data_IF_518281475794
#
_entry.id   IF_518281475794
#
_cell.length_a   1.000
_cell.length_b   1.000
_cell.length_c   1.000
_cell.angle_alpha   90.00
_cell.angle_beta   90.00
_cell.angle_gamma   90.00
#
_symmetry.space_group_name_H-M   'P 1'
#
loop_
_entity.id
_entity.type
_entity.pdbx_description
1 polymer ?
#
# COMPACT_ATOMS: atom_id res chain seq x y z
N UNK A 1 5.41 -35.37 55.83
CA UNK A 1 6.97 -34.77 55.40
C UNK A 1 6.79 -34.12 54.46
N UNK A 2 6.22 -32.77 53.93
CA UNK A 2 7.45 -31.90 53.87
C UNK A 2 8.94 -32.23 53.33
N UNK A 3 8.90 -31.80 52.40
CA UNK A 3 10.32 -30.92 51.33
C UNK A 3 10.58 -31.93 49.90
N UNK A 4 9.38 -31.66 49.01
CA UNK A 4 9.29 -31.69 47.86
C UNK A 4 7.93 -30.93 46.94
N UNK A 5 7.92 -29.73 47.88
CA UNK A 5 6.88 -28.60 47.67
C UNK A 5 7.93 -27.55 47.29
N UNK A 6 9.48 -27.67 46.38
CA UNK A 6 10.36 -26.36 46.33
C UNK A 6 11.05 -26.69 44.62
N UNK A 7 10.14 -27.38 43.92
CA UNK A 7 11.13 -27.91 42.03
C UNK A 7 10.05 -26.96 41.48
N UNK A 8 9.12 -25.82 41.59
CA UNK A 8 8.25 -25.16 40.65
C UNK A 8 8.41 -24.03 40.34
N UNK A 9 8.96 -23.29 41.16
CA UNK A 9 9.75 -21.24 41.06
C UNK A 9 10.88 -21.13 39.86
N UNK A 10 11.70 -21.72 39.43
CA UNK A 10 12.31 -21.00 38.49
C UNK A 10 12.65 -21.79 36.95
N UNK A 11 11.41 -21.11 36.50
CA UNK A 11 11.72 -21.65 35.30
C UNK A 11 10.32 -20.55 34.76
N UNK A 12 9.96 -19.26 35.24
CA UNK A 12 9.02 -18.28 34.37
C UNK A 12 9.92 -17.10 34.29
N UNK A 13 11.24 -17.01 34.16
CA UNK A 13 11.98 -15.90 34.28
C UNK A 13 13.35 -15.99 33.04
N UNK A 14 13.04 -15.00 32.49
CA UNK A 14 13.69 -14.90 30.86
C UNK A 14 13.08 -15.30 29.34
N UNK A 15 11.85 -14.85 29.35
CA UNK A 15 11.99 -14.33 27.88
C UNK A 15 10.84 -13.16 28.02
N UNK A 16 11.15 -12.07 28.45
CA UNK A 16 11.02 -11.05 28.01
C UNK A 16 11.76 -10.22 27.32
N UNK A 17 11.69 -10.69 25.86
CA UNK A 17 12.16 -9.66 24.75
C UNK A 17 11.65 -8.45 24.62
N UNK A 18 12.37 -7.54 25.13
CA UNK A 18 12.14 -5.85 25.07
C UNK A 18 11.86 -6.11 23.99
N UNK A 19 10.37 -6.53 23.09
CA UNK A 19 9.92 -5.37 22.09
C UNK A 19 9.91 -3.94 22.34
N UNK A 20 11.36 -3.89 22.08
CA UNK A 20 12.08 -2.18 21.60
C UNK A 20 11.34 -2.00 19.65
N UNK A 21 9.92 -2.02 19.79
CA UNK A 21 9.30 -1.28 18.69
C UNK A 21 10.26 -0.18 18.65
N UNK A 22 11.51 0.22 17.56
CA UNK A 22 11.72 1.61 17.43
C UNK A 22 10.68 1.99 17.40
N UNK A 23 9.91 3.45 17.72
CA UNK A 23 8.98 4.06 17.84
C UNK A 23 9.27 5.23 16.63
N UNK A 24 8.46 4.79 15.76
CA UNK A 24 8.82 4.95 14.47
C UNK A 24 9.40 6.62 14.73
N UNK A 25 10.22 7.05 14.24
CA UNK A 25 10.81 8.48 14.44
C UNK A 25 10.37 8.90 13.39
N UNK A 26 9.66 9.79 13.44
CA UNK A 26 9.22 10.81 12.91
C UNK A 26 9.98 11.74 11.88
N UNK A 27 11.03 11.08 11.50
CA UNK A 27 12.20 11.87 10.80
C UNK A 27 10.88 12.35 9.84
N UNK A 28 10.84 13.49 9.72
CA UNK A 28 10.19 14.47 8.52
C UNK A 28 11.30 14.23 7.01
N UNK A 29 11.21 12.82 6.66
CA UNK A 29 11.98 12.44 5.38
C UNK A 29 11.13 13.62 4.63
N UNK A 30 12.19 14.42 4.00
CA UNK A 30 11.29 15.15 2.64
C UNK A 30 11.42 14.23 1.94
N UNK A 31 10.50 13.16 1.29
CA UNK A 31 10.48 12.07 0.05
C UNK A 31 11.25 12.59 -0.88
N UNK A 32 12.71 13.36 -1.08
CA UNK A 32 13.15 13.86 -1.55
C UNK A 32 13.23 12.66 -2.52
N UNK A 33 13.02 12.27 -4.12
CA UNK A 33 12.69 11.49 -4.80
C UNK A 33 13.67 10.37 -5.30
N UNK A 34 13.14 9.34 -4.45
CA UNK A 34 13.99 8.09 -3.94
C UNK A 34 13.94 7.47 -5.67
N UNK A 35 15.16 7.33 -5.90
CA UNK A 35 15.47 6.37 -7.36
C UNK A 35 15.23 5.13 -7.21
N UNK A 36 14.64 4.46 -8.28
CA UNK A 36 14.65 3.01 -7.75
C UNK A 36 14.98 2.23 -8.85
N UNK A 37 15.72 1.23 -7.54
CA UNK A 37 16.52 0.10 -8.65
C UNK A 37 15.42 -0.74 -9.48
N UNK A 38 16.50 -1.54 -10.84
CA UNK A 38 15.30 -1.93 -11.75
C UNK A 38 14.74 -3.16 -10.92
N UNK A 39 15.47 -3.96 -9.70
CA UNK A 39 14.48 -4.99 -9.29
C UNK A 39 13.36 -4.18 -8.37
N UNK A 40 13.16 -2.97 -7.98
CA UNK A 40 12.41 -2.38 -7.47
C UNK A 40 10.88 -2.05 -8.44
N UNK A 41 11.79 -1.24 -9.45
CA UNK A 41 10.52 -1.01 -10.66
C UNK A 41 9.58 -2.13 -10.96
N UNK A 42 10.73 -3.60 -10.98
CA UNK A 42 9.77 -4.69 -11.73
C UNK A 42 8.88 -5.23 -10.64
N UNK A 43 8.99 -5.25 -9.25
CA UNK A 43 8.10 -5.35 -8.32
C UNK A 43 7.20 -4.67 -7.91
N UNK A 44 7.50 -2.81 -8.10
CA UNK A 44 6.16 -1.98 -8.47
C UNK A 44 5.17 -2.58 -9.72
N UNK A 45 6.11 -2.37 -10.81
CA UNK A 45 4.88 -3.08 -11.78
C UNK A 45 4.43 -4.42 -11.53
N UNK A 46 4.45 -5.52 -11.57
CA UNK A 46 4.25 -6.28 -11.34
C UNK A 46 2.62 -6.10 -10.20
N UNK A 47 3.71 -5.25 -8.82
CA UNK A 47 1.99 -4.61 -8.27
C UNK A 47 0.78 -4.12 -8.91
N UNK A 48 1.63 -3.20 -9.69
CA UNK A 48 0.42 -2.33 -10.35
C UNK A 48 -0.98 -2.75 -11.61
N UNK A 49 0.19 -3.78 -12.63
CA UNK A 49 -0.70 -5.05 -13.17
C UNK A 49 -1.59 -5.90 -12.16
N UNK A 50 -1.64 -6.06 -11.11
CA UNK A 50 -2.16 -6.93 -10.58
C UNK A 50 -3.25 -5.88 -9.97
N UNK A 51 -3.19 -4.90 -9.59
CA UNK A 51 -4.20 -3.71 -9.00
C UNK A 51 -5.11 -3.05 -10.41
N UNK A 52 -4.21 -3.18 -11.84
CA UNK A 52 -4.92 -3.08 -12.87
C UNK A 52 -6.44 -3.84 -13.44
N UNK A 53 -5.40 -5.20 -13.28
CA UNK A 53 -6.50 -6.56 -13.55
C UNK A 53 -7.26 -6.52 -12.64
N UNK A 54 -7.78 -6.48 -11.45
CA UNK A 54 -8.26 -6.32 -10.45
C UNK A 54 -9.25 -5.05 -10.57
N UNK A 55 -8.61 -4.60 -10.64
CA UNK A 55 -9.66 -2.90 -11.25
C UNK A 55 -10.51 -3.55 -12.40
N UNK A 56 -10.30 -3.76 -13.32
CA UNK A 56 -10.80 -4.38 -14.52
C UNK A 56 -12.30 -5.42 -14.62
N UNK A 57 -11.84 -6.69 -12.98
CA UNK A 57 -12.58 -7.41 -12.86
C UNK A 57 -14.27 -6.41 -12.19
N UNK A 58 -13.22 -5.75 -11.66
CA UNK A 58 -14.53 -4.85 -10.60
C UNK A 58 -15.49 -3.94 -11.32
N UNK A 59 -14.63 -3.13 -12.22
CA UNK A 59 -15.68 -2.61 -13.25
C UNK A 59 -16.72 -3.70 -14.36
N UNK A 60 -16.24 -4.66 -14.16
CA UNK A 60 -16.70 -5.69 -15.53
C UNK A 60 -18.03 -6.12 -14.46
N UNK A 61 -17.81 -6.42 -13.16
CA UNK A 61 -18.88 -6.55 -12.18
C UNK A 61 -19.98 -5.76 -12.15
N UNK A 62 -19.54 -3.62 -11.93
CA UNK A 62 -20.45 -3.18 -11.57
C UNK A 62 -21.22 -3.18 -12.97
N UNK A 63 -20.84 -3.02 -14.25
CA UNK A 63 -21.44 -3.02 -15.24
C UNK A 63 -22.26 -4.26 -15.20
N UNK A 64 -22.21 -5.85 -14.89
CA UNK A 64 -22.66 -6.97 -14.49
C UNK A 64 -23.87 -6.78 -14.15
N UNK A 65 -23.45 -5.95 -12.83
CA UNK A 65 -24.72 -5.56 -11.78
C UNK A 65 -25.38 -4.25 -12.32
N UNK A 66 -25.23 -3.94 -13.19
CA UNK A 66 -26.00 -2.31 -13.65
C UNK A 66 -26.24 -1.45 -13.14
N UNK A 67 -24.95 -1.25 -11.99
CA UNK A 67 -24.25 0.14 -11.03
C UNK A 67 -23.71 0.49 -12.13
N UNK A 68 -23.17 0.34 -13.67
CA UNK A 68 -22.62 1.05 -14.33
C UNK A 68 -23.03 0.86 -16.05
N UNK A 69 -22.88 2.11 -16.64
CA UNK A 69 -23.10 1.51 -18.58
C UNK A 69 -21.88 0.98 -18.43
N UNK A 70 -22.23 0.65 -19.79
CA UNK A 70 -20.76 -0.32 -20.42
C UNK A 70 -20.26 1.08 -20.72
N UNK A 71 -20.65 2.11 -21.07
CA UNK A 71 -19.92 3.28 -21.79
C UNK A 71 -18.86 4.06 -20.54
N UNK A 72 -19.44 4.13 -19.51
CA UNK A 72 -19.06 4.46 -18.23
C UNK A 72 -17.52 3.13 -17.82
N UNK A 73 -17.89 2.21 -17.84
CA UNK A 73 -17.22 1.11 -17.65
C UNK A 73 -15.72 1.22 -18.47
N UNK A 74 -16.32 1.31 -19.49
CA UNK A 74 -15.31 1.29 -21.01
C UNK A 74 -14.20 2.30 -20.79
N UNK A 75 -14.79 3.75 -20.19
CA UNK A 75 -14.24 4.99 -19.79
C UNK A 75 -13.10 4.87 -18.82
N UNK A 76 -13.70 4.53 -17.78
CA UNK A 76 -12.97 3.72 -16.97
C UNK A 76 -12.02 2.99 -16.52
N UNK A 77 -11.94 1.82 -17.48
CA UNK A 77 -10.94 1.13 -17.98
C UNK A 77 -10.11 2.05 -18.79
N UNK A 78 -10.16 3.02 -19.90
CA UNK A 78 -9.09 3.48 -20.32
C UNK A 78 -8.27 4.80 -19.86
N UNK A 79 -8.83 5.16 -18.66
CA UNK A 79 -8.45 5.96 -17.67
C UNK A 79 -7.32 4.72 -16.90
N UNK A 80 -7.91 4.07 -16.45
CA UNK A 80 -6.74 3.15 -15.68
C UNK A 80 -5.51 2.64 -16.37
N UNK A 81 -5.62 2.33 -17.63
CA UNK A 81 -4.70 1.77 -18.47
C UNK A 81 -4.03 2.80 -18.62
N UNK A 82 -3.86 4.35 -19.32
CA UNK A 82 -3.68 5.38 -19.14
C UNK A 82 -2.82 5.74 -17.97
N UNK A 83 -3.63 5.62 -16.95
CA UNK A 83 -2.58 6.00 -15.37
C UNK A 83 -1.51 5.15 -15.47
N UNK A 84 -1.67 3.67 -15.72
CA UNK A 84 -0.45 2.37 -15.46
C UNK A 84 0.56 3.15 -16.65
N UNK A 85 0.25 3.31 -17.47
CA UNK A 85 0.99 3.79 -19.00
C UNK A 85 2.35 5.28 -18.28
N UNK A 86 1.21 6.17 -17.68
CA UNK A 86 2.03 7.01 -17.20
C UNK A 86 2.95 6.98 -15.60
N UNK A 87 2.86 5.41 -15.08
CA UNK A 87 3.61 5.25 -14.16
C UNK A 87 4.66 4.90 -14.64
N UNK A 88 4.43 3.97 -15.78
CA UNK A 88 5.61 3.44 -16.33
C UNK A 88 6.65 4.26 -16.70
N UNK A 89 5.51 5.03 -17.66
CA UNK A 89 6.82 6.45 -18.11
C UNK A 89 7.56 7.18 -16.96
N UNK A 90 7.00 7.24 -15.81
CA UNK A 90 7.76 7.95 -14.62
C UNK A 90 8.23 7.03 -13.69
N UNK A 91 8.74 6.04 -14.30
CA UNK A 91 9.81 4.86 -12.98
C UNK A 91 8.98 4.41 -11.88
N UNK A 92 7.48 4.87 -12.22
CA UNK A 92 6.73 4.34 -10.73
C UNK A 92 6.74 5.37 -9.83
N UNK A 93 7.72 6.45 -9.44
CA UNK A 93 7.62 7.75 -8.71
C UNK A 93 6.21 8.23 -8.52
N UNK A 94 5.86 8.62 -6.82
CA UNK A 94 5.00 9.28 -6.27
C UNK A 94 4.54 10.08 -6.98
N UNK A 95 3.48 10.60 -7.40
CA UNK A 95 3.26 12.30 -8.09
C UNK A 95 3.25 13.42 -6.76
N UNK A 96 4.10 14.16 -7.26
CA UNK A 96 3.87 15.00 -5.69
C UNK A 96 2.38 15.62 -5.56
N UNK A 97 2.37 15.46 -4.10
CA UNK A 97 1.14 16.24 -3.43
C UNK A 97 1.13 17.62 -4.14
N UNK A 98 -0.20 17.77 -4.78
CA UNK A 98 -0.70 19.36 -4.90
C UNK A 98 -1.58 19.87 -3.66
N UNK A 99 -1.85 20.92 -2.80
CA UNK A 99 -2.20 21.02 -1.95
C UNK A 99 -3.70 21.74 -3.03
N UNK A 100 -4.57 21.03 -2.49
CA UNK A 100 -5.74 21.36 -2.63
C UNK A 100 -6.59 22.42 -2.52
N UNK A 101 -5.79 23.72 -3.43
CA UNK A 101 -6.28 24.84 -3.09
C UNK A 101 -8.11 24.93 -2.98
N UNK A 102 -8.58 25.42 -1.41
CA UNK A 102 -9.68 25.21 -1.53
C UNK A 102 -10.20 26.68 -1.82
N UNK A 103 -11.10 26.38 -3.05
CA UNK A 103 -11.63 27.62 -3.59
C UNK A 103 -12.91 27.80 -2.81
N UNK A 104 -12.28 28.87 -2.30
CA UNK A 104 -14.17 29.22 -1.85
C UNK A 104 -14.96 30.35 -2.28
N UNK A 105 -15.94 29.37 -2.83
CA UNK A 105 -16.93 29.84 -3.21
C UNK A 105 -17.04 31.36 -2.56
N UNK A 106 -16.85 32.81 -2.97
CA UNK A 106 -17.88 33.48 -2.52
C UNK A 106 -18.80 34.03 -3.63
#
# INVERSE_FOLDING_TARGET
MKKFLAICLTACSLFLVNLDHPAAQDSQANPERVQFTEAQKTELAKIQKRILADKKELIGKYVEYGALSKEEGDKMLSHFEKHYKMMEEHNFQIPPHRPHSRNMHK
#
